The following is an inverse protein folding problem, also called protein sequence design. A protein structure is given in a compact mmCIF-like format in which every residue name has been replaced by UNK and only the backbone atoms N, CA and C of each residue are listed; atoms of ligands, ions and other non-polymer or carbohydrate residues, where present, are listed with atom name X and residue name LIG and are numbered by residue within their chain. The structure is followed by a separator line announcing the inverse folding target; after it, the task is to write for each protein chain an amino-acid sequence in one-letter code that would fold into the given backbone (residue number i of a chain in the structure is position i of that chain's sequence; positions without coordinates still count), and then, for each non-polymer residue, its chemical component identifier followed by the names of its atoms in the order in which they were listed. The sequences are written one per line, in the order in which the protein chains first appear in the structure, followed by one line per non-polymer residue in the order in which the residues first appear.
data_IF_346478363395
#
_entry.id   IF_346478363395
#
_cell.length_a   1.000
_cell.length_b   1.000
_cell.length_c   1.000
_cell.angle_alpha   90.00
_cell.angle_beta   90.00
_cell.angle_gamma   90.00
#
_symmetry.space_group_name_H-M   'P 1'
#
loop_
_entity.id
_entity.type
_entity.pdbx_description
1 polymer ?
#
# COMPACT_ATOMS: atom_id res chain seq x y z
N UNK A 1 63.04 -12.81 -15.74
CA UNK A 1 62.44 -12.48 -16.49
C UNK A 1 61.47 -11.32 -16.83
N UNK A 2 62.31 -10.46 -17.10
CA UNK A 2 61.55 -8.80 -17.03
C UNK A 2 60.23 -8.76 -18.19
N UNK A 3 59.51 -8.53 -17.05
CA UNK A 3 58.06 -8.45 -17.85
C UNK A 3 57.88 -7.01 -19.01
N UNK A 4 57.26 -7.15 -20.09
CA UNK A 4 57.15 -5.74 -21.01
C UNK A 4 56.33 -5.05 -20.20
N UNK A 5 56.44 -3.93 -19.98
CA UNK A 5 55.36 -2.82 -19.23
C UNK A 5 53.73 -3.24 -20.29
N UNK A 6 53.37 -3.32 -21.10
CA UNK A 6 52.64 -4.06 -22.35
C UNK A 6 51.65 -4.97 -21.15
N UNK A 7 52.45 -6.48 -20.64
CA UNK A 7 52.23 -7.39 -20.13
C UNK A 7 51.63 -7.20 -18.37
N UNK A 8 52.34 -6.12 -18.13
CA UNK A 8 51.58 -5.91 -16.35
C UNK A 8 50.24 -4.87 -16.76
N UNK A 9 50.04 -4.44 -17.96
CA UNK A 9 48.81 -3.18 -18.35
C UNK A 9 48.16 -4.59 -18.45
N UNK A 10 47.78 -5.46 -19.03
CA UNK A 10 46.98 -6.60 -19.93
C UNK A 10 46.63 -7.25 -18.27
N UNK A 11 47.76 -7.45 -17.31
CA UNK A 11 47.63 -8.44 -15.74
C UNK A 11 46.64 -7.54 -15.11
N UNK A 12 46.81 -6.16 -15.31
CA UNK A 12 46.39 -5.26 -14.18
C UNK A 12 44.53 -5.34 -14.86
N UNK A 13 44.34 -5.12 -16.03
CA UNK A 13 43.27 -5.21 -16.85
C UNK A 13 42.20 -6.46 -16.49
N UNK A 14 42.94 -7.12 -16.47
CA UNK A 14 42.51 -9.04 -16.48
C UNK A 14 41.84 -8.58 -15.23
N UNK A 15 42.55 -8.39 -13.87
CA UNK A 15 42.18 -8.24 -12.51
C UNK A 15 41.04 -7.49 -12.26
N UNK A 16 40.95 -6.27 -12.78
CA UNK A 16 39.82 -5.01 -12.86
C UNK A 16 38.44 -5.62 -13.41
N UNK A 17 38.80 -6.49 -14.59
CA UNK A 17 37.47 -7.02 -15.02
C UNK A 17 37.03 -8.16 -13.71
N UNK A 18 37.74 -8.94 -13.81
CA UNK A 18 37.21 -9.85 -12.60
C UNK A 18 36.80 -9.51 -11.21
N UNK A 19 37.23 -8.36 -10.57
CA UNK A 19 36.85 -7.77 -9.90
C UNK A 19 35.56 -6.78 -10.22
N UNK A 20 34.92 -6.32 -11.40
CA UNK A 20 33.81 -5.85 -12.10
C UNK A 20 33.06 -6.92 -11.64
N UNK A 21 33.11 -8.32 -12.24
CA UNK A 21 32.19 -8.97 -12.57
C UNK A 21 31.89 -9.79 -11.44
N UNK A 22 32.87 -9.78 -10.15
CA UNK A 22 32.72 -10.52 -8.75
C UNK A 22 31.98 -9.45 -7.80
N UNK A 23 32.13 -8.03 -8.00
CA UNK A 23 31.41 -6.77 -6.83
C UNK A 23 30.46 -6.70 -7.56
N UNK A 24 30.30 -6.65 -8.71
CA UNK A 24 28.71 -6.00 -9.41
C UNK A 24 27.74 -7.36 -9.78
N UNK A 25 27.67 -7.94 -8.89
CA UNK A 25 26.41 -9.10 -9.26
C UNK A 25 25.09 -8.58 -9.53
N UNK A 26 24.84 -8.46 -10.18
CA UNK A 26 23.97 -7.78 -10.78
C UNK A 26 23.13 -6.51 -10.39
N UNK A 27 22.84 -5.46 -11.02
CA UNK A 27 21.76 -4.37 -10.72
C UNK A 27 20.45 -4.52 -10.25
N UNK A 28 20.24 -6.08 -10.27
CA UNK A 28 19.01 -6.52 -10.31
C UNK A 28 18.45 -6.72 -8.73
N UNK A 29 19.59 -6.43 -8.01
CA UNK A 29 20.14 -7.01 -6.41
C UNK A 29 19.39 -5.19 -5.82
N UNK A 30 19.97 -4.08 -6.61
CA UNK A 30 19.83 -2.92 -6.47
C UNK A 30 18.64 -2.02 -6.67
N UNK A 31 17.55 -2.97 -8.02
CA UNK A 31 16.17 -2.67 -8.36
C UNK A 31 15.58 -3.67 -7.00
N UNK A 32 15.36 -2.24 -5.83
CA UNK A 32 14.42 -3.19 -4.70
C UNK A 32 13.08 -3.18 -5.30
N UNK A 33 12.76 -4.24 -5.43
CA UNK A 33 11.36 -4.28 -5.80
C UNK A 33 10.25 -3.49 -5.34
N UNK A 34 10.10 -2.44 -6.15
CA UNK A 34 9.01 -1.43 -5.78
C UNK A 34 7.91 -1.54 -5.84
N UNK A 35 7.13 -1.16 -5.08
CA UNK A 35 5.61 -1.36 -5.00
C UNK A 35 5.10 -0.88 -6.58
N UNK A 36 4.12 -1.99 -6.94
CA UNK A 36 3.48 -1.68 -8.41
C UNK A 36 2.93 0.03 -7.73
N UNK A 37 3.31 0.89 -9.17
CA UNK A 37 2.81 2.06 -9.25
C UNK A 37 0.96 1.94 -9.11
N UNK A 38 0.49 2.74 -7.79
CA UNK A 38 -0.84 2.71 -7.84
C UNK A 38 -1.47 3.73 -8.87
N UNK A 39 -3.08 3.56 -9.16
CA UNK A 39 -3.58 4.43 -10.47
C UNK A 39 -3.74 5.66 -9.57
N UNK A 40 -3.73 6.59 -10.05
CA UNK A 40 -4.16 8.03 -9.67
C UNK A 40 -5.88 7.69 -9.12
N UNK A 41 -6.04 8.59 -7.97
CA UNK A 41 -7.59 8.89 -7.44
C UNK A 41 -8.29 9.00 -8.62
N UNK A 42 -9.27 8.41 -8.74
CA UNK A 42 -10.78 8.62 -9.73
C UNK A 42 -11.20 9.78 -9.35
N UNK A 43 -12.16 9.93 -10.14
CA UNK A 43 -13.27 11.51 -9.42
C UNK A 43 -13.96 11.05 -8.58
N UNK A 44 -14.57 10.10 -8.23
CA UNK A 44 -15.52 10.04 -7.22
C UNK A 44 -14.63 9.64 -5.44
N UNK A 45 -13.35 9.31 -5.64
CA UNK A 45 -12.37 9.16 -5.04
C UNK A 45 -12.17 10.73 -4.82
N UNK A 46 -11.69 11.28 -5.46
CA UNK A 46 -11.30 12.77 -5.31
C UNK A 46 -12.58 13.89 -4.53
N UNK A 47 -13.71 13.26 -5.14
CA UNK A 47 -14.44 14.53 -4.47
C UNK A 47 -14.75 14.11 -2.92
N UNK A 48 -14.93 12.38 -2.90
CA UNK A 48 -15.42 12.07 -1.83
C UNK A 48 -13.91 11.99 -0.56
N UNK A 49 -12.98 12.23 -0.66
CA UNK A 49 -11.69 12.50 0.43
C UNK A 49 -11.75 14.28 0.06
N UNK A 50 -12.19 14.88 -0.61
CA UNK A 50 -12.02 16.47 -0.28
C UNK A 50 -13.39 16.40 0.66
N UNK A 51 -14.61 16.08 -0.01
CA UNK A 51 -15.80 15.95 1.58
C UNK A 51 -15.71 15.52 3.13
N UNK A 52 -14.68 14.51 2.68
CA UNK A 52 -14.17 14.14 4.55
C UNK A 52 -13.36 14.77 4.81
N UNK A 53 -12.06 15.76 3.78
CA UNK A 53 -11.46 16.44 4.76
C UNK A 53 -11.90 18.06 5.05
N UNK A 54 -13.16 18.26 4.67
CA UNK A 54 -13.45 19.83 4.71
C UNK A 54 -14.59 19.27 5.99
N UNK A 55 -15.68 18.42 5.78
CA UNK A 55 -16.39 17.80 6.83
C UNK A 55 -16.33 16.85 7.94
N UNK A 56 -14.59 16.77 8.28
CA UNK A 56 -14.18 15.77 9.64
C UNK A 56 -12.90 16.36 9.51
N UNK A 57 -12.26 15.82 10.67
CA UNK A 57 -10.95 15.95 11.35
C UNK A 57 -10.05 15.11 10.59
N UNK A 58 -10.28 14.74 9.30
CA UNK A 58 -8.90 13.79 8.72
C UNK A 58 -8.16 14.86 7.85
N UNK A 59 -6.84 14.84 8.46
CA UNK A 59 -5.59 15.69 8.28
C UNK A 59 -4.89 14.90 6.51
N UNK A 60 -5.06 13.51 6.98
CA UNK A 60 -4.54 12.72 5.17
C UNK A 60 -5.30 11.53 5.11
N UNK A 61 -5.17 11.26 3.86
CA UNK A 61 -6.53 10.57 3.41
C UNK A 61 -5.55 9.58 2.26
N UNK A 62 -4.68 8.40 2.90
CA UNK A 62 -4.45 7.30 1.96
C UNK A 62 -5.58 6.15 0.95
N UNK A 63 -5.07 6.21 -0.18
CA UNK A 63 -5.36 4.79 -0.78
C UNK A 63 -4.63 3.75 -1.03
N UNK A 64 -4.73 2.64 -0.83
CA UNK A 64 -3.74 1.57 -2.14
C UNK A 64 -5.49 0.01 -2.58
N UNK A 65 -4.64 -0.06 -3.65
CA UNK A 65 -5.23 -0.69 -4.49
C UNK A 65 -4.12 -2.45 -4.10
N UNK A 66 -4.48 -3.29 -4.00
CA UNK A 66 -4.06 -4.74 -4.23
C UNK A 66 -4.70 -5.62 -4.50
N UNK A 67 -3.98 -6.81 -5.58
CA UNK A 67 -4.69 -7.98 -6.44
C UNK A 67 -4.94 -9.07 -5.32
N UNK A 68 -5.64 -10.04 -5.55
CA UNK A 68 -5.92 -11.05 -4.64
C UNK A 68 -5.79 -12.26 -5.53
N UNK A 69 -4.81 -13.52 -4.66
CA UNK A 69 -4.88 -14.49 -4.94
C UNK A 69 -6.32 -15.11 -5.17
N UNK A 70 -6.32 -16.81 -6.36
CA UNK A 70 -7.90 -17.57 -5.76
C UNK A 70 -8.14 -17.57 -4.28
N UNK A 71 -6.81 -17.92 -3.45
CA UNK A 71 -7.50 -18.01 -1.78
C UNK A 71 -7.21 -16.75 -1.19
N UNK A 72 -7.26 -15.79 -1.75
CA UNK A 72 -7.60 -14.53 -0.77
C UNK A 72 -6.62 -13.88 -0.26
N UNK A 73 -5.13 -14.29 -0.63
CA UNK A 73 -3.91 -13.58 -0.40
C UNK A 73 -3.03 -12.48 -1.12
N UNK A 74 -2.68 -11.75 -0.09
CA UNK A 74 -3.10 -10.07 -1.05
C UNK A 74 -1.60 -10.35 -1.65
N UNK A 75 -1.22 -9.63 -3.24
CA UNK A 75 -0.50 -9.97 -4.13
C UNK A 75 0.42 -8.24 -4.46
N UNK A 76 1.16 -8.26 -3.77
CA UNK A 76 2.06 -7.32 -3.57
C UNK A 76 3.15 -6.70 -4.60
N UNK A 77 3.54 -7.72 -5.44
CA UNK A 77 4.60 -7.53 -6.80
C UNK A 77 3.94 -7.69 -8.41
N UNK A 78 2.94 -7.61 -8.59
CA UNK A 78 2.10 -7.89 -9.52
C UNK A 78 1.16 -6.22 -9.88
N UNK A 79 1.42 -6.02 -11.06
CA UNK A 79 0.67 -4.96 -11.73
C UNK A 79 -0.57 -4.78 -11.23
N UNK A 80 -1.46 -3.76 -10.66
CA UNK A 80 -2.21 -3.83 -10.46
C UNK A 80 -3.37 -4.09 -11.58
N UNK A 81 -4.75 -4.75 -11.80
CA UNK A 81 -5.29 -5.46 -12.51
C UNK A 81 -6.59 -5.38 -11.74
N UNK A 82 -7.79 -4.36 -11.52
CA UNK A 82 -8.86 -4.22 -11.18
C UNK A 82 -9.96 -4.87 -12.08
N UNK A 83 -9.51 -6.06 -12.82
CA UNK A 83 -10.54 -6.71 -13.70
C UNK A 83 -10.49 -8.27 -13.20
N UNK A 84 -9.04 -7.98 -12.39
CA UNK A 84 -9.39 -9.15 -11.14
C UNK A 84 -9.88 -9.00 -10.17
N UNK A 85 -9.52 -10.03 -9.15
CA UNK A 85 -9.74 -10.32 -7.94
C UNK A 85 -8.55 -8.98 -7.08
N UNK A 86 -9.43 -8.15 -6.32
CA UNK A 86 -8.33 -7.24 -5.69
C UNK A 86 -9.67 -6.85 -4.28
N UNK A 87 -8.29 -5.93 -3.48
CA UNK A 87 -8.77 -5.48 -2.57
C UNK A 87 -8.71 -3.45 -2.11
N UNK A 88 -9.91 -2.76 -1.52
CA UNK A 88 -9.47 -1.55 -1.56
C UNK A 88 -8.80 -1.67 -0.22
N UNK A 89 -7.92 -0.42 0.12
CA UNK A 89 -7.25 0.15 1.48
C UNK A 89 -7.79 1.92 1.74
N UNK A 90 -8.58 2.11 2.55
CA UNK A 90 -8.49 3.77 2.64
C UNK A 90 -7.88 3.40 4.42
N UNK A 91 -6.61 4.64 4.56
CA UNK A 91 -6.15 4.79 5.89
C UNK A 91 -6.49 6.04 5.46
N UNK A 92 -7.29 6.66 6.88
CA UNK A 92 -7.14 8.24 7.91
C UNK A 92 -6.63 8.29 8.82
N UNK A 93 -6.23 9.90 8.51
CA UNK A 93 -5.12 9.84 9.94
C UNK A 93 -5.70 11.20 10.29
N UNK A 94 -5.09 11.17 12.13
CA UNK A 94 -5.67 12.76 12.40
C UNK A 94 -4.75 12.75 13.71
N UNK A 95 -3.98 14.13 13.64
CA UNK A 95 -3.34 14.55 15.02
C UNK A 95 -4.61 14.81 16.32
N UNK A 96 -6.00 14.45 16.16
CA UNK A 96 -6.89 14.71 17.11
C UNK A 96 -7.19 13.31 17.82
N UNK A 97 -6.53 13.11 19.21
CA UNK A 97 -7.03 11.81 19.61
C UNK A 97 -8.59 11.87 19.93
N UNK A 98 -9.03 12.71 20.86
CA UNK A 98 -10.04 12.90 20.79
C UNK A 98 -11.30 12.61 19.44
N UNK A 99 -10.95 12.93 18.75
CA UNK A 99 -11.50 12.42 17.47
C UNK A 99 -11.27 11.03 16.81
N UNK A 100 -10.59 10.84 17.38
CA UNK A 100 -9.86 9.29 16.38
C UNK A 100 -10.30 8.66 17.63
N UNK A 101 -10.81 9.10 19.14
CA UNK A 101 -11.17 7.67 19.77
C UNK A 101 -12.43 7.46 19.72
N UNK A 102 -13.33 8.68 19.49
CA UNK A 102 -14.44 8.46 18.73
C UNK A 102 -14.93 7.58 17.79
N UNK A 103 -14.06 7.67 16.70
CA UNK A 103 -14.03 6.55 15.93
C UNK A 103 -14.36 5.16 15.97
N UNK A 104 -15.62 4.88 15.14
CA UNK A 104 -16.07 3.28 15.58
C UNK A 104 -16.22 2.47 14.28
N UNK A 105 -16.01 1.21 14.59
CA UNK A 105 -16.71 0.24 13.42
C UNK A 105 -18.15 0.52 12.72
N UNK A 106 -19.18 1.32 13.29
CA UNK A 106 -20.03 1.47 12.72
C UNK A 106 -19.79 2.89 11.34
N UNK A 107 -18.41 3.84 11.49
CA UNK A 107 -17.50 4.81 10.77
C UNK A 107 -17.37 3.85 9.82
N UNK A 108 -16.35 3.77 10.44
CA UNK A 108 -15.80 2.64 9.01
C UNK A 108 -16.63 1.54 8.29
N UNK A 109 -17.84 1.08 9.15
CA UNK A 109 -18.77 0.48 7.94
C UNK A 109 -19.54 1.85 6.96
N UNK A 110 -19.61 2.66 7.23
CA UNK A 110 -20.34 4.01 6.63
C UNK A 110 -19.56 4.18 5.29
N UNK A 111 -18.06 4.30 5.75
CA UNK A 111 -17.20 4.44 4.96
C UNK A 111 -16.87 3.12 3.68
N UNK A 112 -16.71 2.16 3.97
CA UNK A 112 -16.70 1.19 3.46
C UNK A 112 -17.76 0.79 2.66
N UNK A 113 -18.92 1.22 2.90
CA UNK A 113 -20.34 1.00 2.24
C UNK A 113 -20.08 2.07 1.27
N UNK A 114 -19.78 3.16 1.31
CA UNK A 114 -19.84 4.02 -0.02
C UNK A 114 -18.76 3.66 -1.01
N UNK A 115 -17.63 3.80 -0.13
CA UNK A 115 -16.46 3.02 -1.09
C UNK A 115 -17.19 1.78 -2.39
N UNK A 116 -17.55 0.58 -1.66
CA UNK A 116 -17.78 -0.20 -2.46
C UNK A 116 -19.59 0.23 -3.11
N UNK A 117 -20.40 1.04 -3.00
CA UNK A 117 -21.41 0.99 -3.66
C UNK A 117 -21.05 2.61 -5.13
N UNK A 118 -20.41 3.48 -4.43
CA UNK A 118 -19.82 4.87 -5.17
C UNK A 118 -18.84 4.49 -6.30
N UNK A 119 -17.47 4.37 -5.30
CA UNK A 119 -16.11 4.02 -5.85
C UNK A 119 -15.83 3.25 -6.88
N UNK A 120 -16.15 2.00 -6.22
CA UNK A 120 -16.19 0.57 -6.97
C UNK A 120 -17.00 0.53 -7.49
N UNK A 121 -18.33 0.45 -7.66
CA UNK A 121 -19.60 0.97 -8.64
C UNK A 121 -20.12 -0.65 -8.07
N UNK A 122 -19.81 -1.43 -7.04
CA UNK A 122 -20.51 -2.58 -6.89
C UNK A 122 -19.72 -4.00 -7.39
N UNK A 123 -18.51 -3.95 -7.78
CA UNK A 123 -18.30 -4.91 -8.75
C UNK A 123 -17.65 -5.84 -8.24
N UNK A 124 -18.04 -7.14 -8.86
CA UNK A 124 -17.67 -8.21 -8.02
C UNK A 124 -16.29 -8.77 -8.31
N UNK A 125 -15.67 -8.07 -8.62
CA UNK A 125 -14.00 -8.22 -8.38
C UNK A 125 -13.62 -7.56 -7.39
N UNK A 126 -14.06 -6.69 -6.47
CA UNK A 126 -13.84 -6.27 -5.74
C UNK A 126 -14.15 -7.46 -3.94
N UNK A 127 -12.97 -7.66 -3.29
CA UNK A 127 -12.98 -8.56 -2.37
C UNK A 127 -13.02 -8.09 -1.28
N UNK A 128 -12.48 -7.16 -0.49
CA UNK A 128 -12.46 -6.71 0.70
C UNK A 128 -12.47 -5.09 0.75
N UNK A 129 -12.93 -4.64 1.97
CA UNK A 129 -12.60 -2.87 1.97
C UNK A 129 -11.81 -3.57 3.07
N UNK A 130 -10.77 -2.26 3.41
CA UNK A 130 -9.77 -2.16 4.64
C UNK A 130 -10.31 -0.50 5.18
N UNK A 131 -10.53 -0.46 6.12
CA UNK A 131 -10.35 0.71 6.72
C UNK A 131 -9.56 1.09 8.00
N UNK A 132 -8.46 1.82 7.83
CA UNK A 132 -7.90 2.01 9.09
C UNK A 132 -7.75 3.16 9.38
N UNK A 133 -8.18 3.47 10.53
CA UNK A 133 -7.96 4.98 11.46
C UNK A 133 -6.89 5.23 12.01
N UNK A 134 -5.83 6.21 11.91
CA UNK A 134 -4.36 6.14 12.57
C UNK A 134 -4.37 7.56 13.12
N UNK A 135 -3.83 7.57 14.11
CA UNK A 135 -3.85 8.47 15.58
C UNK A 135 -2.26 8.77 15.38
N UNK A 136 -1.95 10.34 14.51
CA UNK A 136 -1.04 10.72 14.45
C UNK A 136 -0.56 11.52 15.23
N UNK A 137 0.76 11.38 16.53
CA UNK A 137 0.63 12.23 17.53
C UNK A 137 2.23 12.93 16.83
N UNK A 138 2.40 14.23 16.24
CA UNK A 138 3.40 15.04 15.99
C UNK A 138 4.43 15.30 17.15
N UNK A 139 4.25 15.07 18.69
CA UNK A 139 5.10 14.97 19.41
C UNK A 139 5.71 14.06 20.07
N UNK A 140 5.82 12.80 19.52
CA UNK A 140 6.26 11.92 20.12
C UNK A 140 7.01 10.91 18.79
N UNK A 141 8.13 10.68 19.31
CA UNK A 141 9.50 10.66 18.40
C UNK A 141 9.12 9.10 18.04
N UNK A 142 9.75 8.63 16.44
CA UNK A 142 8.80 7.27 15.94
C UNK A 142 8.47 5.92 16.88
N UNK A 143 7.76 5.34 17.06
CA UNK A 143 7.43 3.90 17.44
C UNK A 143 6.85 3.76 18.83
N UNK A 144 6.42 4.76 19.51
CA UNK A 144 5.35 4.57 21.17
C UNK A 144 4.03 4.35 21.04
N UNK A 145 3.23 5.39 20.31
CA UNK A 145 1.70 5.49 20.75
C UNK A 145 0.99 5.81 20.02
N UNK A 146 1.46 5.53 18.23
CA UNK A 146 0.30 5.78 17.33
C UNK A 146 -0.58 4.57 17.87
N UNK A 147 -1.92 5.79 17.61
CA UNK A 147 -3.21 4.89 17.67
C UNK A 147 -3.47 4.06 16.60
N UNK A 148 -3.90 3.15 16.62
CA UNK A 148 -4.35 2.39 15.21
C UNK A 148 -5.65 1.33 15.22
N UNK A 149 -6.70 1.62 14.59
CA UNK A 149 -7.95 1.07 14.22
C UNK A 149 -8.59 0.34 13.05
N UNK A 150 -7.93 -0.95 12.86
CA UNK A 150 -8.23 -1.45 11.67
C UNK A 150 -9.43 -2.42 11.51
N UNK A 151 -10.03 -2.17 10.41
CA UNK A 151 -11.70 -3.09 9.95
C UNK A 151 -11.46 -3.55 8.68
N UNK A 152 -11.64 -4.62 8.53
CA UNK A 152 -11.77 -5.58 7.70
C UNK A 152 -13.43 -5.91 7.12
N UNK A 153 -13.35 -5.57 6.23
CA UNK A 153 -14.88 -5.64 5.75
C UNK A 153 -14.86 -6.70 4.37
N UNK A 154 -14.86 -7.75 4.03
CA UNK A 154 -15.27 -9.25 3.50
C UNK A 154 -16.28 -9.07 2.40
N UNK A 155 -16.10 -8.54 0.94
CA UNK A 155 -17.48 -9.06 -0.02
C UNK A 155 -17.73 -10.67 -0.43
N UNK A 156 -18.83 -11.03 0.50
CA UNK A 156 -19.93 -11.77 0.27
C UNK A 156 -20.07 -12.22 -1.23
N UNK A 157 -20.42 -13.53 -1.61
CA UNK A 157 -20.84 -13.93 -2.94
C UNK A 157 -22.14 -13.38 -2.59
N UNK A 158 -23.33 -13.15 -2.12
CA UNK A 158 -24.27 -12.35 -1.93
C UNK A 158 -24.54 -10.68 -1.76
N UNK A 159 -23.19 -10.08 -1.92
CA UNK A 159 -23.60 -9.14 -2.09
C UNK A 159 -23.65 -8.30 -0.62
N UNK A 160 -23.77 -8.92 0.52
CA UNK A 160 -24.17 -8.07 1.47
C UNK A 160 -22.28 -8.18 2.29
N UNK A 161 -22.07 -7.17 2.72
CA UNK A 161 -20.78 -6.91 3.81
C UNK A 161 -20.86 -7.84 5.08
N UNK A 162 -20.20 -8.73 4.51
CA UNK A 162 -20.16 -9.89 5.94
C UNK A 162 -19.23 -9.72 6.88
N UNK A 163 -18.78 -9.19 8.27
CA UNK A 163 -18.56 -9.83 9.58
C UNK A 163 -17.39 -9.99 9.86
N UNK A 164 -16.58 -8.86 10.15
CA UNK A 164 -15.31 -8.58 10.65
C UNK A 164 -14.65 -9.96 11.09
N UNK A 165 -13.53 -9.68 10.16
CA UNK A 165 -11.67 -10.59 11.21
C UNK A 165 -11.28 -9.23 11.89
N UNK A 166 -11.21 -9.52 13.27
CA UNK A 166 -9.99 -8.29 14.04
C UNK A 166 -8.95 -9.60 14.12
N UNK A 167 -7.72 -8.52 13.26
CA UNK A 167 -6.68 -9.04 14.29
C UNK A 167 -5.84 -8.20 14.99
#
# INVERSE_FOLDING_TARGET
MKWTLKKYIFLILGIAILAIIYFFPYPAFFMGTSLPKQPDLSTQEKLYFSQLKEKSQWEEINRMYSNEDSIGNIILNYPLNLSEKYSYYMELSTSNKAFFEAQSEKEARYYASHIRNSICKDTLNLKAIYIAFIYNNENEKLGSNTGYKYYEFPISKNNNLLIQKRK
#
